data_IF_050022202841
#
_entry.id   IF_050022202841
#
_cell.length_a   1.000
_cell.length_b   1.000
_cell.length_c   1.000
_cell.angle_alpha   90.00
_cell.angle_beta   90.00
_cell.angle_gamma   90.00
#
_symmetry.space_group_name_H-M   'P 1'
#
loop_
_entity.id
_entity.type
_entity.pdbx_description
1 polymer ?
#
# COMPACT_ATOMS: atom_id res chain seq x y z
N UNK A 1 8.04 32.67 -55.96
CA UNK A 1 8.43 31.30 -54.16
C UNK A 1 9.58 31.88 -53.65
N UNK A 2 9.76 31.82 -52.58
CA UNK A 2 11.09 31.94 -51.94
C UNK A 2 11.55 31.22 -50.90
N UNK A 3 12.62 30.46 -51.21
CA UNK A 3 13.07 28.80 -51.06
C UNK A 3 14.16 30.00 -49.95
N UNK A 4 13.87 29.04 -48.32
CA UNK A 4 14.27 29.83 -47.47
C UNK A 4 15.16 28.22 -46.57
N UNK A 5 16.68 28.46 -46.04
CA UNK A 5 17.14 27.18 -45.52
C UNK A 5 18.02 28.26 -44.22
N UNK A 6 17.14 27.56 -42.97
CA UNK A 6 17.60 28.56 -41.89
C UNK A 6 18.07 27.45 -40.34
N UNK A 7 19.53 27.94 -39.65
CA UNK A 7 19.22 27.38 -38.48
C UNK A 7 19.18 28.56 -37.68
N UNK A 8 18.30 28.78 -36.28
CA UNK A 8 17.89 29.62 -35.41
C UNK A 8 18.59 29.43 -34.00
N UNK A 9 19.09 29.88 -33.49
CA UNK A 9 19.23 29.55 -31.75
C UNK A 9 18.98 30.60 -31.10
N UNK A 10 18.02 30.48 -29.77
CA UNK A 10 17.55 31.50 -29.08
C UNK A 10 17.87 30.91 -27.55
N UNK A 11 18.65 31.96 -26.87
CA UNK A 11 19.09 31.72 -25.90
C UNK A 11 18.66 33.08 -24.44
N UNK A 12 17.33 32.60 -23.52
CA UNK A 12 17.23 33.57 -22.56
C UNK A 12 18.24 33.87 -21.41
N UNK A 13 18.41 34.83 -21.18
CA UNK A 13 19.76 35.21 -20.01
C UNK A 13 19.29 34.93 -18.49
N UNK A 14 19.41 34.08 -17.65
CA UNK A 14 18.31 33.77 -16.54
C UNK A 14 19.70 34.82 -15.42
N UNK A 15 18.99 36.10 -15.47
CA UNK A 15 19.39 37.25 -14.86
C UNK A 15 18.96 36.86 -13.12
N UNK A 16 17.42 36.78 -13.66
CA UNK A 16 16.85 36.85 -12.44
C UNK A 16 16.70 35.09 -11.48
N UNK A 17 17.18 34.75 -12.05
CA UNK A 17 16.89 33.29 -11.48
C UNK A 17 15.78 32.12 -11.67
N UNK A 18 14.95 32.62 -12.70
CA UNK A 18 13.75 31.50 -13.33
C UNK A 18 14.24 30.32 -13.69
N UNK A 19 15.18 30.02 -14.70
CA UNK A 19 15.46 28.72 -14.59
C UNK A 19 16.24 27.83 -13.82
N UNK A 20 17.41 28.74 -12.93
CA UNK A 20 17.70 28.28 -11.98
C UNK A 20 16.94 27.57 -11.14
N UNK A 21 15.91 28.36 -10.58
CA UNK A 21 15.05 27.75 -9.69
C UNK A 21 14.08 26.85 -10.12
N UNK A 22 13.81 27.17 -11.56
CA UNK A 22 13.49 25.90 -12.15
C UNK A 22 13.76 24.69 -12.20
N UNK A 23 15.32 24.87 -12.46
CA UNK A 23 15.77 23.50 -12.61
C UNK A 23 15.53 22.81 -11.14
N UNK A 24 16.25 23.74 -9.79
CA UNK A 24 16.12 23.16 -8.44
C UNK A 24 14.30 22.51 -8.13
N UNK A 25 13.33 23.22 -8.46
CA UNK A 25 12.15 22.69 -8.51
C UNK A 25 11.89 21.18 -8.77
N UNK A 26 12.63 21.15 -10.28
CA UNK A 26 12.64 19.94 -10.88
C UNK A 26 12.99 18.72 -10.60
N UNK A 27 14.65 19.10 -9.80
CA UNK A 27 15.56 18.05 -9.09
C UNK A 27 14.73 18.06 -7.87
N UNK A 28 14.30 18.42 -6.76
CA UNK A 28 13.71 18.14 -6.03
C UNK A 28 12.27 17.16 -6.52
N UNK A 29 11.43 17.38 -6.92
CA UNK A 29 10.65 17.06 -7.94
C UNK A 29 10.94 14.98 -8.36
N UNK A 30 12.31 15.64 -8.58
CA UNK A 30 12.70 13.95 -8.56
C UNK A 30 13.35 13.33 -7.63
N UNK A 31 13.26 13.99 -6.92
CA UNK A 31 14.27 13.25 -5.64
C UNK A 31 12.76 13.09 -4.97
N UNK A 32 12.22 13.46 -4.74
CA UNK A 32 10.61 13.02 -4.16
C UNK A 32 9.98 11.60 -4.47
N UNK A 33 10.60 11.74 -6.20
CA UNK A 33 10.04 10.48 -6.62
C UNK A 33 10.86 9.81 -7.07
N UNK A 34 12.12 9.66 -6.44
CA UNK A 34 13.01 8.50 -6.01
C UNK A 34 12.73 7.94 -4.35
N UNK A 35 12.64 8.90 -3.56
CA UNK A 35 12.16 8.62 -2.18
C UNK A 35 10.75 7.80 -1.93
N UNK A 36 10.00 8.37 -2.51
CA UNK A 36 8.34 7.81 -2.65
C UNK A 36 8.73 6.36 -3.30
N UNK A 37 9.37 6.09 -4.34
CA UNK A 37 9.65 4.82 -4.66
C UNK A 37 9.96 4.14 -3.80
N UNK A 38 10.71 4.67 -2.83
CA UNK A 38 11.33 3.47 -1.67
C UNK A 38 10.19 3.00 -0.72
N UNK A 39 9.34 4.37 -0.29
CA UNK A 39 8.00 4.35 0.59
C UNK A 39 6.77 3.08 0.06
N UNK A 40 7.11 3.70 -1.42
CA UNK A 40 6.52 2.50 -2.14
C UNK A 40 6.85 0.83 -1.59
N UNK A 41 7.58 0.44 -2.05
CA UNK A 41 8.58 -0.32 -1.64
C UNK A 41 8.45 -0.92 -0.14
N UNK A 42 8.75 -0.61 0.63
CA UNK A 42 8.47 -0.95 2.03
C UNK A 42 7.04 -1.03 1.75
N UNK A 43 6.23 -0.38 1.90
CA UNK A 43 4.79 -0.64 1.98
C UNK A 43 4.16 -1.66 1.43
N UNK A 44 5.11 -2.12 -0.15
CA UNK A 44 4.69 -3.34 -0.73
C UNK A 44 5.20 -4.49 0.14
N UNK A 45 6.31 -4.67 0.74
CA UNK A 45 6.64 -5.40 1.64
C UNK A 45 5.82 -5.82 2.59
N UNK A 46 5.45 -4.75 3.40
CA UNK A 46 4.89 -4.95 4.48
C UNK A 46 3.47 -5.33 3.98
N UNK A 47 2.67 -5.25 3.22
CA UNK A 47 1.66 -5.34 2.84
C UNK A 47 1.80 -6.79 2.32
N UNK A 48 3.00 -7.46 1.83
CA UNK A 48 2.99 -8.97 1.27
C UNK A 48 3.16 -9.67 2.48
N UNK A 49 3.81 -9.35 3.40
CA UNK A 49 4.36 -10.44 4.38
C UNK A 49 2.82 -10.01 5.45
N UNK A 50 2.53 -9.18 5.53
CA UNK A 50 0.87 -9.14 6.04
C UNK A 50 -0.04 -10.26 5.69
N UNK A 51 -0.57 -10.26 4.47
CA UNK A 51 -0.99 -10.87 3.56
C UNK A 51 -0.60 -12.22 3.82
N UNK A 52 0.50 -12.73 3.91
CA UNK A 52 0.87 -14.39 3.70
C UNK A 52 0.93 -14.27 5.15
N UNK A 53 1.12 -14.25 6.39
CA UNK A 53 0.48 -14.09 7.51
C UNK A 53 -0.94 -14.52 7.78
N UNK A 54 -1.63 -13.50 7.15
CA UNK A 54 -2.84 -13.82 6.95
C UNK A 54 -3.30 -15.22 6.66
N UNK A 55 -2.93 -15.67 5.14
CA UNK A 55 -2.76 -17.04 4.65
C UNK A 55 -2.34 -18.18 5.56
N UNK A 56 -1.08 -18.47 6.19
CA UNK A 56 -1.06 -18.86 6.93
C UNK A 56 -1.95 -19.11 8.27
N UNK A 57 -2.87 -18.26 8.76
CA UNK A 57 -3.99 -17.99 9.32
C UNK A 57 -4.72 -19.09 9.23
N UNK A 58 -5.40 -18.63 7.97
CA UNK A 58 -6.75 -19.15 6.92
C UNK A 58 -6.44 -21.07 6.68
N UNK A 59 -4.99 -21.40 6.31
CA UNK A 59 -4.72 -22.59 6.44
C UNK A 59 -5.08 -23.32 7.39
N UNK A 60 -4.50 -22.76 8.97
CA UNK A 60 -4.62 -23.44 9.81
C UNK A 60 -5.97 -23.73 10.57
N UNK A 61 -7.61 -22.19 10.13
CA UNK A 61 -8.39 -22.30 10.43
C UNK A 61 -9.29 -23.26 9.40
N UNK A 62 -8.83 -23.20 8.35
CA UNK A 62 -9.17 -24.75 7.01
C UNK A 62 -9.15 -25.97 7.58
N UNK A 63 -7.51 -26.40 8.40
CA UNK A 63 -7.05 -27.63 9.05
C UNK A 63 -7.79 -28.26 10.46
N UNK A 64 -8.29 -26.90 10.92
CA UNK A 64 -9.09 -27.07 11.78
C UNK A 64 -10.71 -27.25 11.62
N UNK A 65 -11.16 -26.44 10.90
CA UNK A 65 -12.32 -26.88 10.12
C UNK A 65 -12.30 -28.43 9.54
N UNK A 66 -11.59 -28.61 8.77
CA UNK A 66 -11.88 -30.12 8.80
C UNK A 66 -11.58 -31.22 9.98
N UNK A 67 -10.78 -30.98 10.76
CA UNK A 67 -10.79 -32.41 11.69
C UNK A 67 -12.29 -31.49 12.80
N UNK A 68 -12.46 -30.24 12.55
CA UNK A 68 -14.07 -30.57 13.60
C UNK A 68 -15.03 -31.21 12.48
N UNK A 69 -15.22 -31.24 11.32
CA UNK A 69 -16.25 -32.10 10.32
C UNK A 69 -15.59 -33.44 10.67
N UNK A 70 -14.77 -34.05 10.82
CA UNK A 70 -14.27 -35.63 11.12
C UNK A 70 -14.97 -35.73 12.54
N UNK A 71 -14.66 -35.47 13.64
CA UNK A 71 -15.36 -35.12 15.02
C UNK A 71 -17.04 -35.57 14.88
N UNK A 72 -17.08 -34.62 14.42
CA UNK A 72 -18.60 -34.20 14.08
C UNK A 72 -19.20 -35.66 13.47
N UNK A 73 -18.94 -35.42 11.90
CA UNK A 73 -19.25 -37.03 11.24
C UNK A 73 -18.82 -38.58 12.18
N UNK A 74 -17.91 -38.70 12.80
CA UNK A 74 -17.97 -39.59 13.49
C UNK A 74 -18.65 -39.77 14.54
N UNK A 75 -19.39 -38.65 15.75
CA UNK A 75 -20.15 -38.40 16.45
C UNK A 75 -21.33 -38.87 15.91
N UNK A 76 -21.82 -38.38 14.94
CA UNK A 76 -22.89 -38.79 13.86
C UNK A 76 -23.15 -40.07 13.59
N UNK A 77 -22.07 -40.62 13.44
CA UNK A 77 -22.26 -42.69 12.69
C UNK A 77 -22.86 -43.01 14.80
N UNK A 78 -22.02 -42.69 16.00
CA UNK A 78 -22.45 -43.30 17.05
C UNK A 78 -23.78 -42.90 17.20
N UNK A 79 -24.18 -41.13 17.34
CA UNK A 79 -25.86 -41.52 17.26
C UNK A 79 -26.86 -41.81 16.17
N UNK A 80 -26.28 -42.32 14.98
CA UNK A 80 -27.11 -43.49 14.17
C UNK A 80 -26.94 -44.47 14.42
N UNK A 81 -25.98 -45.35 15.37
CA UNK A 81 -26.47 -46.56 15.74
C UNK A 81 -27.12 -46.28 17.26
N UNK A 82 -27.38 -45.22 18.16
CA UNK A 82 -27.69 -45.71 19.06
C UNK A 82 -29.36 -45.11 18.74
N UNK A 83 -29.65 -44.14 17.84
CA UNK A 83 -31.12 -44.04 17.20
C UNK A 83 -31.38 -45.49 16.05
N UNK A 84 -30.88 -46.14 16.03
CA UNK A 84 -31.40 -47.81 15.59
C UNK A 84 -31.98 -48.23 16.08
N UNK A 85 -30.98 -48.61 17.69
CA UNK A 85 -31.11 -49.56 18.95
C UNK A 85 -31.98 -48.69 19.79
N UNK A 86 -32.98 -47.63 19.47
CA UNK A 86 -34.24 -46.80 20.05
C UNK A 86 -33.38 -46.27 21.41
N UNK A 87 -32.34 -45.60 21.40
CA UNK A 87 -31.33 -45.09 22.47
C UNK A 87 -31.65 -43.32 22.62
N UNK A 88 -32.09 -43.03 21.51
CA UNK A 88 -31.82 -41.83 21.32
C UNK A 88 -33.21 -41.10 20.72
N UNK A 89 -33.72 -40.16 21.00
CA UNK A 89 -34.61 -39.48 19.96
C UNK A 89 -34.40 -39.03 18.99
N UNK A 90 -35.63 -38.86 17.96
CA UNK A 90 -35.00 -38.44 16.43
C UNK A 90 -34.88 -37.32 16.81
N UNK A 91 -35.16 -36.31 17.68
CA UNK A 91 -34.47 -34.94 17.61
C UNK A 91 -33.32 -34.95 17.84
N UNK A 92 -32.59 -35.53 18.75
CA UNK A 92 -31.51 -35.92 19.12
C UNK A 92 -30.12 -36.29 17.67
N UNK A 93 -31.27 -36.83 16.87
CA UNK A 93 -30.42 -37.70 15.94
C UNK A 93 -30.25 -36.24 14.73
N UNK A 94 -31.45 -36.13 14.11
CA UNK A 94 -31.29 -34.76 13.56
C UNK A 94 -30.77 -33.20 13.87
N UNK A 95 -30.43 -33.16 15.12
CA UNK A 95 -29.36 -32.00 15.84
C UNK A 95 -28.05 -32.50 15.07
N UNK A 96 -27.55 -33.70 16.11
CA UNK A 96 -26.06 -34.23 15.38
C UNK A 96 -26.08 -34.15 13.74
N UNK A 97 -27.25 -34.62 13.01
CA UNK A 97 -27.17 -33.93 11.56
C UNK A 97 -26.65 -32.96 10.97
N UNK A 98 -27.31 -32.05 11.71
CA UNK A 98 -27.41 -30.13 11.53
C UNK A 98 -25.64 -29.99 11.74
N UNK A 99 -24.99 -30.35 13.11
CA UNK A 99 -23.80 -29.67 13.29
C UNK A 99 -22.91 -30.64 12.15
N UNK A 100 -23.14 -31.42 11.94
CA UNK A 100 -22.57 -32.35 10.45
C UNK A 100 -22.69 -31.29 9.79
N UNK A 101 -23.70 -30.75 8.97
CA UNK A 101 -23.60 -29.99 7.80
C UNK A 101 -23.15 -28.35 7.81
N UNK A 102 -23.35 -28.24 9.41
CA UNK A 102 -22.85 -26.76 9.67
C UNK A 102 -21.24 -26.76 9.30
N UNK A 103 -20.61 -27.93 10.18
CA UNK A 103 -19.35 -28.35 9.82
C UNK A 103 -18.54 -28.35 8.73
N UNK A 104 -18.99 -29.17 7.69
CA UNK A 104 -19.29 -29.17 6.00
C UNK A 104 -19.33 -27.49 5.36
N UNK A 105 -20.59 -27.09 5.99
CA UNK A 105 -20.25 -25.94 5.59
C UNK A 105 -19.35 -24.61 5.57
N UNK A 106 -18.58 -24.70 6.89
CA UNK A 106 -17.83 -24.84 7.15
C UNK A 106 -16.26 -24.56 6.69
N UNK A 107 -15.78 -25.82 6.36
CA UNK A 107 -15.14 -26.06 5.53
C UNK A 107 -15.25 -25.85 4.27
N UNK A 108 -15.95 -25.12 3.75
CA UNK A 108 -16.34 -24.71 1.96
C UNK A 108 -16.15 -23.71 2.03
N UNK A 109 -16.67 -22.62 3.22
CA UNK A 109 -16.01 -21.18 3.38
C UNK A 109 -14.60 -20.91 3.75
N UNK A 110 -14.19 -21.83 4.67
CA UNK A 110 -12.47 -21.53 4.93
C UNK A 110 -11.96 -21.59 3.70
N UNK A 111 -13.03 -22.92 3.01
CA UNK A 111 -11.61 -23.08 1.33
C UNK A 111 -11.74 -22.11 0.13
N UNK A 112 -12.75 -21.18 0.39
CA UNK A 112 -12.97 -19.84 -0.20
C UNK A 112 -12.35 -18.78 0.32
N UNK A 113 -11.76 -19.00 1.55
CA UNK A 113 -11.22 -17.98 1.98
C UNK A 113 -9.48 -17.96 1.97
N UNK A 114 -9.21 -19.26 1.76
CA UNK A 114 -8.18 -19.81 1.45
C UNK A 114 -7.62 -18.72 -0.06
N UNK A 115 -8.67 -19.53 -0.88
CA UNK A 115 -8.35 -19.63 -2.16
C UNK A 115 -8.22 -18.22 -2.64
N UNK A 116 -9.05 -17.05 -1.91
CA UNK A 116 -9.17 -15.94 -2.31
C UNK A 116 -8.34 -15.08 -1.39
N UNK A 117 -7.73 -15.53 -0.35
CA UNK A 117 -5.98 -14.66 0.00
C UNK A 117 -5.12 -15.16 -0.88
N UNK A 118 -5.22 -16.73 -1.43
CA UNK A 118 -3.93 -17.14 -2.18
C UNK A 118 -3.80 -15.82 -3.47
N UNK A 119 -4.82 -15.96 -4.22
CA UNK A 119 -5.29 -15.05 -5.23
C UNK A 119 -4.56 -13.49 -4.98
N UNK A 120 -5.33 -13.25 -4.29
CA UNK A 120 -4.44 -11.85 -3.43
C UNK A 120 -3.04 -11.68 -3.00
N UNK A 121 -2.31 -12.28 -2.79
CA UNK A 121 -1.09 -12.58 -2.52
C UNK A 121 -0.57 -12.79 -3.63
N UNK A 122 -0.82 -13.49 -4.57
CA UNK A 122 -0.31 -13.65 -6.23
C UNK A 122 -0.12 -12.51 -7.37
N UNK A 123 -1.36 -11.70 -6.34
CA UNK A 123 -1.35 -10.10 -7.40
C UNK A 123 -0.67 -9.20 -6.84
N UNK A 124 0.02 -9.38 -5.57
CA UNK A 124 0.71 -8.65 -4.54
C UNK A 124 1.88 -8.83 -5.48
N UNK A 125 2.53 -10.00 -5.70
CA UNK A 125 3.99 -10.46 -6.06
C UNK A 125 3.91 -10.48 -7.47
N UNK A 126 3.11 -10.00 -8.38
CA UNK A 126 2.97 -9.16 -9.74
C UNK A 126 3.16 -10.92 -10.62
N UNK A 127 2.45 -11.85 -9.71
CA UNK A 127 2.09 -13.41 -10.59
C UNK A 127 1.69 -12.95 -11.81
N UNK A 128 1.63 -13.54 -13.35
CA UNK A 128 1.10 -13.72 -14.40
C UNK A 128 -0.83 -14.36 -14.35
N UNK A 129 -1.52 -13.68 -14.89
CA UNK A 129 -3.10 -14.02 -15.06
C UNK A 129 -2.97 -15.95 -14.61
N UNK A 130 -2.11 -16.73 -15.21
CA UNK A 130 -1.66 -17.86 -15.70
C UNK A 130 -1.53 -18.39 -14.22
N UNK A 131 -0.30 -18.10 -13.65
CA UNK A 131 0.20 -18.21 -12.27
C UNK A 131 -0.92 -18.79 -11.11
N UNK A 132 -1.84 -17.07 -11.42
CA UNK A 132 -2.96 -16.97 -10.81
C UNK A 132 -3.76 -18.01 -10.79
N UNK A 133 -4.54 -18.47 -11.57
CA UNK A 133 -5.05 -19.90 -11.87
C UNK A 133 -4.65 -20.72 -11.48
N UNK A 134 -3.99 -21.23 -11.72
CA UNK A 134 -3.12 -22.48 -11.57
C UNK A 134 -2.00 -23.10 -10.45
N UNK A 135 -1.38 -21.97 -10.24
CA UNK A 135 -0.41 -22.23 -9.27
C UNK A 135 -0.50 -22.48 -7.75
N UNK A 136 -0.58 -22.90 -6.86
CA UNK A 136 -0.34 -23.32 -5.42
C UNK A 136 0.75 -22.37 -4.98
N UNK A 137 0.54 -21.35 -4.16
CA UNK A 137 1.55 -20.70 -3.36
C UNK A 137 2.24 -21.46 -2.36
N UNK A 138 3.63 -21.16 -2.45
CA UNK A 138 4.56 -22.70 -1.05
C UNK A 138 4.19 -22.17 0.02
N UNK A 139 3.62 -23.00 1.04
CA UNK A 139 3.59 -22.57 2.29
C UNK A 139 5.23 -23.37 2.63
N UNK A 140 5.92 -21.95 3.76
CA UNK A 140 6.98 -22.18 4.17
C UNK A 140 7.08 -22.53 5.57
N UNK A 141 5.67 -22.97 5.95
CA UNK A 141 5.71 -24.00 7.34
C UNK A 141 4.60 -23.57 8.03
N UNK A 142 4.43 -23.99 9.42
CA UNK A 142 3.31 -23.63 10.37
C UNK A 142 3.41 -21.93 11.22
N UNK A 143 2.79 -21.93 11.29
CA UNK A 143 2.76 -20.68 11.72
C UNK A 143 2.69 -20.23 13.20
N UNK A 144 2.85 -21.89 14.01
CA UNK A 144 2.95 -21.66 15.49
C UNK A 144 4.54 -21.87 15.73
N UNK A 145 5.34 -22.46 14.36
CA UNK A 145 6.77 -22.44 14.56
C UNK A 145 7.80 -21.04 14.34
N UNK A 146 7.01 -20.05 13.71
CA UNK A 146 7.71 -18.90 13.38
C UNK A 146 8.52 -18.26 14.63
N UNK A 147 9.44 -18.03 14.38
CA UNK A 147 10.34 -17.33 15.41
C UNK A 147 9.70 -15.86 15.84
N UNK A 148 9.46 -15.42 17.33
CA UNK A 148 9.33 -14.58 17.90
C UNK A 148 9.31 -12.87 17.09
N UNK A 149 8.80 -12.16 17.41
CA UNK A 149 9.62 -10.79 16.46
C UNK A 149 10.74 -10.32 17.17
N UNK A 150 11.66 -9.32 16.65
CA UNK A 150 12.54 -8.95 17.47
C UNK A 150 12.16 -7.62 18.58
N UNK A 151 12.14 -7.92 19.53
CA UNK A 151 12.13 -6.90 20.46
C UNK A 151 12.68 -5.10 19.98
N UNK A 152 11.57 -4.04 19.38
CA UNK A 152 12.20 -3.25 19.38
C UNK A 152 12.74 -1.94 20.73
N UNK A 153 14.14 -1.89 20.10
CA UNK A 153 14.52 -0.77 21.55
C UNK A 153 13.61 0.06 21.55
N UNK A 154 13.51 0.90 23.02
CA UNK A 154 12.78 1.72 23.39
C UNK A 154 13.80 3.33 22.80
N UNK A 155 13.60 4.22 21.92
CA UNK A 155 13.79 5.25 22.23
C UNK A 155 14.03 6.17 20.34
N UNK A 156 13.05 5.35 19.57
CA UNK A 156 13.18 5.55 18.48
C UNK A 156 12.73 7.01 17.69
N UNK A 157 12.09 7.88 18.18
CA UNK A 157 10.85 9.05 18.06
C UNK A 157 11.88 10.01 16.47
N UNK A 158 13.32 10.12 17.22
CA UNK A 158 13.78 10.93 16.72
C UNK A 158 14.48 10.80 14.74
N UNK A 159 15.15 9.33 15.15
CA UNK A 159 15.61 8.96 14.18
C UNK A 159 14.69 8.14 12.47
N UNK A 160 13.09 7.99 13.14
CA UNK A 160 12.63 7.55 12.37
C UNK A 160 12.44 8.96 11.62
N UNK A 161 12.02 9.94 11.51
CA UNK A 161 12.15 11.12 10.82
C UNK A 161 12.97 11.50 9.57
N UNK A 162 14.59 10.82 9.93
CA UNK A 162 15.10 10.77 8.98
C UNK A 162 15.17 9.78 7.82
N UNK A 163 14.61 8.14 8.71
CA UNK A 163 14.95 7.36 7.36
C UNK A 163 13.53 7.09 7.39
N UNK A 164 12.11 7.23 7.65
CA UNK A 164 11.18 7.02 6.84
C UNK A 164 10.70 7.61 5.15
N UNK A 165 11.01 7.14 4.29
CA UNK A 165 11.24 7.25 3.40
C UNK A 165 9.62 8.43 2.90
N UNK A 166 8.85 7.87 3.45
CA UNK A 166 7.27 8.81 3.45
C UNK A 166 7.45 10.15 3.83
N UNK A 167 8.32 10.39 4.99
CA UNK A 167 8.69 11.99 5.81
C UNK A 167 9.41 12.77 4.38
N UNK A 168 10.55 12.10 4.15
CA UNK A 168 11.69 12.57 3.54
C UNK A 168 11.27 13.28 1.80
N UNK A 169 10.08 12.26 1.23
CA UNK A 169 9.70 12.61 0.17
C UNK A 169 8.42 14.01 0.26
N UNK A 170 8.11 13.79 1.84
CA UNK A 170 7.16 15.25 1.93
C UNK A 170 7.79 16.57 2.39
N UNK A 171 9.66 16.26 2.50
CA UNK A 171 10.45 17.28 2.75
C UNK A 171 10.52 17.68 1.54
N UNK A 172 10.99 16.97 0.40
CA UNK A 172 11.34 17.70 -1.35
C UNK A 172 10.32 18.04 -1.56
N UNK A 173 9.09 17.79 -1.63
CA UNK A 173 7.56 18.54 -1.80
C UNK A 173 7.60 19.99 -1.03
N UNK A 174 8.12 19.78 0.06
CA UNK A 174 8.34 21.37 0.36
C UNK A 174 9.48 21.97 -0.41
N UNK A 175 10.60 21.82 -0.63
CA UNK A 175 11.49 22.37 -0.89
C UNK A 175 11.51 22.70 -2.49
N UNK A 176 10.46 22.20 -3.43
CA UNK A 176 10.07 22.43 -4.54
C UNK A 176 9.38 23.82 -4.83
N UNK A 177 8.50 23.67 -3.60
CA UNK A 177 7.17 24.83 -3.97
C UNK A 177 7.96 25.52 -3.41
N UNK A 178 8.93 25.59 -2.73
CA UNK A 178 9.95 26.86 -2.36
C UNK A 178 11.06 27.48 -3.55
N UNK A 179 11.33 26.12 -4.35
CA UNK A 179 12.01 27.10 -5.43
C UNK A 179 10.92 27.75 -6.54
N UNK A 180 10.03 26.60 -6.39
CA UNK A 180 8.58 27.34 -7.50
C UNK A 180 7.93 29.16 -7.14
N UNK A 181 8.41 29.06 -6.09
CA UNK A 181 8.14 30.80 -5.41
C UNK A 181 8.97 31.69 -6.15
N UNK A 182 10.41 31.17 -6.24
CA UNK A 182 11.36 31.84 -6.71
C UNK A 182 10.94 31.91 -8.37
N UNK A 183 10.80 31.02 -8.99
CA UNK A 183 10.15 31.30 -10.59
C UNK A 183 9.17 32.36 -10.72
N UNK A 184 7.74 31.90 -9.82
CA UNK A 184 6.98 33.38 -10.16
C UNK A 184 7.66 34.36 -9.27
N UNK A 185 8.04 34.93 -8.56
CA UNK A 185 8.95 36.04 -8.23
C UNK A 185 9.63 36.70 -9.53
N UNK A 186 10.48 35.84 -10.15
CA UNK A 186 11.38 36.04 -11.50
C UNK A 186 10.29 36.88 -12.52
N UNK A 187 8.93 36.16 -12.28
CA UNK A 187 8.09 36.93 -13.53
C UNK A 187 7.92 38.47 -13.55
N UNK A 188 7.57 38.89 -12.24
CA UNK A 188 8.43 40.35 -12.28
C UNK A 188 9.13 41.28 -13.17
N UNK A 189 10.09 40.41 -13.11
CA UNK A 189 11.67 41.43 -13.93
C UNK A 189 11.20 40.83 -15.89
N UNK A 190 12.20 41.50 -16.53
CA UNK A 190 12.04 41.59 -17.92
C UNK A 190 12.85 40.17 -18.24
N UNK A 191 12.15 39.60 -19.15
CA UNK A 191 13.08 38.56 -19.96
C UNK A 191 14.33 39.08 -20.69
N UNK A 192 15.34 38.59 -20.54
CA UNK A 192 16.47 39.37 -21.96
C UNK A 192 16.60 38.01 -22.66
N UNK A 193 16.48 37.78 -23.78
CA UNK A 193 16.98 37.08 -25.16
C UNK A 193 17.98 37.17 -26.30
N UNK A 194 18.72 36.33 -26.20
CA UNK A 194 19.35 36.60 -27.44
C UNK A 194 19.45 35.90 -28.36
N UNK A 195 19.33 36.14 -29.90
CA UNK A 195 18.73 35.33 -30.68
C UNK A 195 19.75 35.48 -32.30
N UNK A 196 19.84 34.22 -32.60
CA UNK A 196 21.14 34.38 -33.54
C UNK A 196 20.34 33.07 -35.15
N UNK A 197 20.17 33.76 -36.17
CA UNK A 197 19.78 33.23 -37.34
C UNK A 197 21.23 33.16 -38.00
N UNK A 198 21.30 32.24 -38.70
CA UNK A 198 21.80 31.73 -39.92
C UNK A 198 21.78 31.20 -41.11
N UNK A 199 21.00 31.39 -42.70
CA UNK A 199 20.63 30.88 -43.29
C UNK A 199 21.13 31.00 -44.76
N UNK A 200 20.12 30.98 -45.74
CA UNK A 200 20.29 31.36 -47.29
C UNK A 200 18.83 31.38 -47.18
N UNK A 201 18.35 32.37 -48.17
CA UNK A 201 17.22 33.02 -48.70
C UNK A 201 17.27 32.78 -50.22
N UNK A 202 16.51 32.74 -51.51
CA UNK A 202 16.62 32.67 -52.57
C UNK A 202 15.09 32.46 -53.35
N UNK A 203 15.18 32.95 -54.59
CA UNK A 203 13.96 32.96 -56.04
C UNK A 203 14.34 31.75 -56.07
N UNK A 204 15.19 31.02 -56.33
CA UNK A 204 15.19 29.88 -56.95
C UNK A 204 16.12 28.60 -56.07
N UNK A 205 15.69 27.27 -56.14
CA UNK A 205 15.91 26.31 -55.44
C UNK A 205 17.65 26.13 -56.00
N UNK A 206 17.78 26.11 -57.08
CA UNK A 206 19.04 26.19 -57.54
C UNK A 206 20.36 27.49 -56.73
N UNK A 207 19.55 28.41 -56.99
CA UNK A 207 20.76 28.99 -55.80
C UNK A 207 21.22 29.44 -54.77
N UNK A 208 20.15 28.89 -54.14
CA UNK A 208 19.52 28.36 -52.05
C UNK A 208 21.00 28.46 -51.83
N UNK A 209 22.31 27.78 -52.15
CA UNK A 209 23.25 27.33 -51.65
C UNK A 209 24.43 28.31 -52.22
N UNK A 210 24.33 29.08 -53.09
CA UNK A 210 24.80 29.90 -53.36
C UNK A 210 25.52 31.18 -52.53
N UNK A 211 26.70 31.55 -52.56
CA UNK A 211 27.35 32.95 -51.59
C UNK A 211 26.34 33.92 -51.78
N UNK A 212 25.75 34.34 -52.95
CA UNK A 212 24.84 35.28 -52.68
C UNK A 212 23.60 35.55 -51.50
N UNK A 213 23.19 34.33 -51.67
CA UNK A 213 22.12 33.75 -50.65
C UNK A 213 22.37 33.59 -49.58
N UNK A 214 23.47 33.84 -49.16
CA UNK A 214 23.63 33.69 -47.09
C UNK A 214 22.69 35.21 -46.85
N UNK A 215 22.18 34.46 -45.59
CA UNK A 215 21.31 35.38 -44.80
C UNK A 215 21.93 35.24 -43.52
N UNK A 216 22.04 36.58 -42.28
CA UNK A 216 22.30 35.94 -41.05
C UNK A 216 21.71 37.22 -40.55
N UNK A 217 21.35 37.07 -38.83
CA UNK A 217 21.16 37.83 -38.20
C UNK A 217 21.27 37.99 -36.66
N UNK A 218 21.46 38.52 -35.71
CA UNK A 218 21.41 38.47 -34.71
C UNK A 218 20.71 39.73 -33.80
N UNK A 219 20.49 39.63 -32.91
CA UNK A 219 19.53 40.54 -32.08
C UNK A 219 19.29 39.87 -30.44
N UNK A 220 18.87 41.37 -29.38
CA UNK A 220 18.38 40.98 -27.97
C UNK A 220 17.10 41.11 -28.54
N UNK A 221 16.23 40.88 -27.36
CA UNK A 221 15.14 41.21 -27.13
C UNK A 221 15.15 41.17 -25.85
N UNK A 222 14.25 42.29 -25.06
CA UNK A 222 13.88 42.63 -23.68
C UNK A 222 12.06 42.41 -23.56
N UNK A 223 11.61 41.64 -22.89
CA UNK A 223 10.22 42.05 -22.77
C UNK A 223 10.19 41.80 -21.01
N UNK A 224 9.02 42.35 -21.33
CA UNK A 224 8.87 42.68 -19.50
C UNK A 224 7.12 42.87 -19.54
N UNK A 225 6.17 42.71 -18.83
CA UNK A 225 5.03 43.37 -18.76
C UNK A 225 4.74 44.06 -18.05
N UNK A 226 4.00 45.16 -18.25
CA UNK A 226 3.71 46.47 -17.54
C UNK A 226 2.31 46.39 -17.23
N UNK A 227 1.34 46.78 -17.46
CA UNK A 227 0.13 45.88 -17.18
C UNK A 227 -0.24 44.61 -17.22
N UNK A 228 -0.31 43.98 -16.03
CA UNK A 228 -0.96 42.38 -16.07
C UNK A 228 -2.69 42.13 -15.12
N UNK A 229 -2.85 43.19 -14.79
CA UNK A 229 -3.72 43.44 -13.79
C UNK A 229 -3.77 42.54 -12.63
N UNK A 230 -2.66 42.41 -11.80
CA UNK A 230 -2.06 41.69 -11.02
C UNK A 230 -2.35 39.83 -11.06
N UNK A 231 -1.72 39.85 -12.45
CA UNK A 231 -2.05 38.05 -12.39
C UNK A 231 -0.18 37.54 -12.32
N UNK A 232 0.81 38.36 -12.30
CA UNK A 232 1.80 38.13 -11.62
C UNK A 232 2.23 37.87 -10.49
N UNK A 233 1.03 39.29 -9.57
CA UNK A 233 1.01 38.78 -8.11
C UNK A 233 0.18 37.96 -7.49
N UNK A 234 -0.94 37.46 -8.56
CA UNK A 234 -1.09 35.92 -8.14
C UNK A 234 -0.63 35.06 -8.33
N UNK A 235 -0.02 34.76 -9.17
CA UNK A 235 0.68 34.07 -9.52
C UNK A 235 1.71 33.17 -8.25
N UNK A 236 2.36 34.48 -7.55
CA UNK A 236 3.06 34.65 -6.64
C UNK A 236 2.28 33.53 -5.18
N UNK A 237 1.14 34.45 -5.03
CA UNK A 237 0.54 33.87 -4.25
C UNK A 237 -0.13 33.19 -3.92
N UNK A 238 -0.44 32.00 -5.52
CA UNK A 238 -0.52 30.63 -5.87
C UNK A 238 0.44 29.76 -4.92
N UNK A 239 2.02 30.16 -5.82
CA UNK A 239 3.10 29.31 -5.32
C UNK A 239 3.47 29.46 -3.58
N UNK A 240 3.03 30.48 -3.01
CA UNK A 240 3.08 30.79 -1.62
C UNK A 240 2.18 29.83 -1.10
N UNK A 241 0.77 29.63 -1.47
CA UNK A 241 -0.06 28.75 -0.65
C UNK A 241 0.21 27.20 -1.05
N UNK A 242 0.28 26.87 -2.16
CA UNK A 242 1.17 25.72 -2.67
C UNK A 242 1.89 24.88 -1.60
N UNK A 243 3.11 26.14 -1.32
CA UNK A 243 3.82 25.72 -0.28
C UNK A 243 3.40 25.59 1.11
N UNK A 244 2.34 26.37 1.68
CA UNK A 244 1.93 26.09 2.74
C UNK A 244 1.28 24.92 3.08
N UNK A 245 0.39 24.40 1.59
CA UNK A 245 -0.68 23.20 1.50
C UNK A 245 0.76 22.27 1.68
N UNK A 246 1.98 22.00 1.47
CA UNK A 246 2.98 21.12 1.30
C UNK A 246 3.31 20.74 2.42
N UNK A 247 3.53 21.77 3.96
CA UNK A 247 3.80 22.07 4.79
C UNK A 247 2.94 21.47 5.73
N UNK A 248 1.53 21.58 5.21
CA UNK A 248 0.34 20.61 6.15
C UNK A 248 0.70 19.51 5.85
N UNK A 249 0.48 18.84 4.83
CA UNK A 249 0.95 17.45 4.35
C UNK A 249 2.29 16.80 4.91
N UNK A 250 3.37 18.03 4.79
CA UNK A 250 4.61 17.48 5.90
C UNK A 250 4.07 16.69 7.34
N UNK A 251 3.69 17.99 7.69
CA UNK A 251 2.79 17.69 9.34
C UNK A 251 2.06 16.73 9.27
N UNK A 252 1.19 16.82 8.02
CA UNK A 252 0.34 15.06 8.77
C UNK A 252 1.11 13.67 8.85
N UNK A 253 2.26 13.35 7.64
CA UNK A 253 2.86 12.68 7.71
C UNK A 253 3.53 12.45 8.58
N UNK A 254 4.31 13.61 9.11
CA UNK A 254 5.03 13.24 10.88
C UNK A 254 3.83 12.64 11.65
N UNK A 255 2.82 13.12 11.72
CA UNK A 255 1.60 12.92 12.79
C UNK A 255 1.81 11.34 12.09
N UNK A 256 1.29 10.50 11.42
CA UNK A 256 1.09 9.03 10.91
C UNK A 256 2.23 8.88 11.28
N UNK A 257 3.47 9.03 11.13
CA UNK A 257 4.63 8.13 11.56
C UNK A 257 4.42 7.25 13.08
N UNK A 258 4.45 9.01 13.69
CA UNK A 258 4.69 8.59 15.18
C UNK A 258 3.08 7.74 15.64
N UNK A 259 1.99 8.34 14.85
CA UNK A 259 0.90 7.21 15.77
C UNK A 259 0.90 5.65 14.81
N UNK A 260 1.55 5.38 13.69
CA UNK A 260 1.86 4.18 13.47
C UNK A 260 3.00 3.47 14.15
N UNK A 261 4.46 4.33 14.33
CA UNK A 261 4.80 3.49 15.74
C UNK A 261 4.28 3.08 17.04
N UNK A 262 3.34 4.10 17.61
CA UNK A 262 2.48 4.41 18.72
C UNK A 262 1.35 2.78 18.73
N UNK A 263 1.06 2.85 17.47
CA UNK A 263 -0.08 1.76 17.58
C UNK A 263 0.30 0.50 17.68
N UNK A 264 2.14 0.29 16.75
CA UNK A 264 2.52 -1.21 16.32
C UNK A 264 3.14 -1.53 17.55
N UNK A 265 4.17 -0.57 18.50
CA UNK A 265 4.33 -1.00 19.69
C UNK A 265 3.24 -1.33 20.93
N UNK A 266 1.88 -0.56 21.37
CA UNK A 266 1.03 -1.64 21.81
C UNK A 266 0.16 -2.63 21.45
N UNK A 267 0.14 -2.80 19.99
CA UNK A 267 -0.39 -4.12 19.63
C UNK A 267 0.60 -5.18 19.85
N UNK A 268 1.85 -5.17 19.80
CA UNK A 268 3.18 -5.87 19.65
C UNK A 268 3.07 -6.12 21.03
N UNK A 269 2.89 -5.70 22.59
CA UNK A 269 3.18 -5.26 23.59
C UNK A 269 1.71 -6.25 24.43
N UNK A 270 0.65 -6.10 24.17
CA UNK A 270 -0.90 -6.72 23.89
C UNK A 270 -1.01 -8.29 23.43
N UNK A 271 -0.41 -8.37 21.99
CA UNK A 271 -0.33 -9.55 21.20
C UNK A 271 0.04 -10.64 22.25
N UNK A 272 0.96 -10.46 22.96
CA UNK A 272 1.62 -11.91 23.79
C UNK A 272 0.06 -12.39 25.14
N UNK A 273 -0.35 -11.03 25.85
CA UNK A 273 -1.31 -10.94 26.72
C UNK A 273 -2.47 -11.77 26.26
N UNK A 274 -2.78 -11.51 24.69
CA UNK A 274 -3.61 -11.89 24.14
C UNK A 274 -3.71 -13.14 24.02
N UNK A 275 -2.62 -13.97 23.43
CA UNK A 275 -2.26 -15.21 23.04
C UNK A 275 -2.17 -15.62 24.10
N UNK A 276 -2.01 -15.60 25.70
CA UNK A 276 -2.42 -15.98 27.24
C UNK A 276 -3.03 -16.38 27.38
N UNK A 277 -4.20 -15.28 27.28
CA UNK A 277 -5.55 -15.34 27.26
C UNK A 277 -6.43 -15.78 26.67
N UNK A 278 -6.20 -16.25 24.98
CA UNK A 278 -6.92 -17.11 24.43
C UNK A 278 -6.43 -19.01 24.52
N UNK A 279 -5.01 -19.01 25.40
CA UNK A 279 -4.78 -20.36 25.64
C UNK A 279 -5.35 -20.84 26.49
N UNK A 280 -5.59 -20.14 27.91
CA UNK A 280 -6.22 -19.99 28.96
C UNK A 280 -8.11 -20.43 28.92
N UNK A 281 -8.50 -20.07 27.92
CA UNK A 281 -9.44 -19.74 27.01
C UNK A 281 -9.78 -21.17 26.84
N UNK A 282 -9.80 -21.65 25.64
CA UNK A 282 -9.40 -22.97 24.88
C UNK A 282 -8.84 -24.20 26.02
N UNK A 283 -8.05 -24.19 27.32
CA UNK A 283 -7.75 -25.11 28.00
C UNK A 283 -9.23 -25.35 29.00
N UNK A 284 -9.78 -24.02 29.43
CA UNK A 284 -11.10 -24.21 30.41
C UNK A 284 -12.63 -24.64 29.37
N UNK A 285 -12.28 -24.28 28.25
CA UNK A 285 -13.46 -24.47 27.28
C UNK A 285 -13.08 -26.08 27.08
N UNK A 286 -12.08 -26.58 26.66
CA UNK A 286 -11.82 -28.20 26.69
C UNK A 286 -11.98 -29.29 27.65
N UNK A 287 -12.08 -28.27 28.93
CA UNK A 287 -11.86 -29.18 29.75
C UNK A 287 -13.59 -28.83 30.35
N UNK A 288 -14.16 -28.33 30.04
CA UNK A 288 -15.84 -28.31 29.95
C UNK A 288 -16.02 -28.92 29.08
N UNK A 289 -16.03 -29.38 27.84
CA UNK A 289 -16.72 -29.67 27.23
C UNK A 289 -16.78 -31.64 27.69
N UNK A 290 -15.02 -31.99 27.76
CA UNK A 290 -14.92 -33.02 28.50
C UNK A 290 -15.75 -33.40 29.87
N UNK A 291 -16.30 -32.80 30.24
CA UNK A 291 -16.72 -32.57 31.65
C UNK A 291 -18.44 -32.94 31.14
N UNK A 292 -18.58 -32.27 29.85
CA UNK A 292 -20.29 -32.13 29.33
C UNK A 292 -20.63 -33.56 29.30
N UNK A 293 -19.61 -34.20 28.26
CA UNK A 293 -19.47 -35.48 27.71
C UNK A 293 -19.41 -36.47 28.45
N UNK A 294 -18.89 -36.38 29.61
CA UNK A 294 -19.15 -37.39 30.63
C UNK A 294 -20.24 -37.58 31.57
N UNK A 295 -20.74 -36.45 31.58
CA UNK A 295 -21.98 -36.35 32.43
C UNK A 295 -23.14 -36.68 31.57
N UNK A 296 -23.13 -36.55 29.69
CA UNK A 296 -24.36 -37.13 28.92
C UNK A 296 -24.25 -38.90 28.88
N UNK A 297 -22.96 -39.26 28.75
CA UNK A 297 -22.45 -41.09 28.83
C UNK A 297 -23.14 -41.14 29.90
N UNK A 298 -23.30 -40.84 31.37
CA UNK A 298 -23.70 -41.35 32.46
C UNK A 298 -25.29 -41.05 32.63
N UNK A 299 -25.64 -40.01 31.79
CA UNK A 299 -27.00 -39.78 31.78
C UNK A 299 -27.42 -38.99 32.75
N UNK A 300 -26.57 -38.31 33.24
CA UNK A 300 -26.82 -36.98 34.37
C UNK A 300 -27.01 -35.55 33.20
N UNK A 301 -27.04 -34.96 31.73
CA UNK A 301 -27.31 -34.22 31.14
C UNK A 301 -27.72 -34.91 30.20
N UNK A 302 -28.31 -34.19 29.24
CA UNK A 302 -28.72 -33.92 27.68
C UNK A 302 -27.57 -33.57 26.81
N UNK A 303 -28.12 -33.89 25.53
CA UNK A 303 -27.12 -33.93 24.83
C UNK A 303 -26.88 -32.10 23.94
N UNK A 304 -28.10 -31.52 23.97
CA UNK A 304 -27.69 -30.02 23.68
C UNK A 304 -26.61 -29.62 25.06
N UNK A 305 -26.23 -29.86 25.99
CA UNK A 305 -25.62 -29.37 27.30
C UNK A 305 -23.98 -30.06 26.65
N UNK A 306 -23.68 -30.86 25.81
CA UNK A 306 -22.55 -31.61 25.22
C UNK A 306 -22.21 -30.61 24.07
N UNK A 307 -23.70 -30.38 23.21
CA UNK A 307 -23.38 -29.47 22.31
C UNK A 307 -22.91 -28.02 22.29
N UNK A 308 -23.66 -27.58 23.46
CA UNK A 308 -23.09 -25.97 24.06
C UNK A 308 -21.37 -26.35 24.41
N UNK A 309 -21.09 -26.93 25.35
CA UNK A 309 -19.80 -26.69 25.63
C UNK A 309 -18.51 -27.46 24.39
N UNK A 310 -19.26 -27.96 23.62
CA UNK A 310 -18.16 -28.18 21.86
C UNK A 310 -18.31 -27.07 21.20
N UNK A 311 -18.71 -26.01 21.51
CA UNK A 311 -18.86 -24.68 21.03
C UNK A 311 -18.20 -23.37 21.01
#
# INVERSE_FOLDING_TARGET
MNYQGQLSASWELDFWGKYRNNYTMLSDVLLNTVVSHEALRLSVASQTAQSYFALLALDMQLATAKRTLRTREDAFGIYTSRYRQGDITELDWQRARAEVETARAQVHSSTVAVDSAEASLAVLLGRSPRDIMSAVMPRGGDISKLPAPPVLPAGLPSELLERRPDVRAAEYMIMAYNANIGVARAEFFPSISLTGMLGTLSASVVNLFSGPAGAWSYGVTGSMPLLDFGRTWYNVKDAEAQKEAAIAVYRKTVQNAFKDVRTSLTSQREADAIVAASQAQVDSLRRAAEIARLQYDNGYTDYLTVLDAER
#
